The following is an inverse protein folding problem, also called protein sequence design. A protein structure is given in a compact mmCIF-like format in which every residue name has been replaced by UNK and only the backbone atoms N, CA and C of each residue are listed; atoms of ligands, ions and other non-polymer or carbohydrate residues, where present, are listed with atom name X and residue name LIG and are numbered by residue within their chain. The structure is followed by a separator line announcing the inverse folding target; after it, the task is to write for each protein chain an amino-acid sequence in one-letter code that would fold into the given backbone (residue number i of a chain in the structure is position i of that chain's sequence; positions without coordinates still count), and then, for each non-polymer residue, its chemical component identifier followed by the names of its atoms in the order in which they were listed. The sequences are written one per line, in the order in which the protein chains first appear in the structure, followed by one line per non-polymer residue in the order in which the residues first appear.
data_IF_452330298282
#
_entry.id   IF_452330298282
#
_cell.length_a   1.000
_cell.length_b   1.000
_cell.length_c   1.000
_cell.angle_alpha   90.00
_cell.angle_beta   90.00
_cell.angle_gamma   90.00
#
_symmetry.space_group_name_H-M   'P 1'
#
loop_
_entity.id
_entity.type
_entity.pdbx_description
1 polymer ?
#
# COMPACT_ATOMS: atom_id res chain seq x y z
N UNK A 1 -6.62 -4.90 -12.96
CA UNK A 1 -7.60 -5.78 -11.77
C UNK A 1 -6.19 -5.83 -11.56
N UNK A 2 -6.25 -5.49 -10.12
CA UNK A 2 -5.13 -5.55 -9.03
C UNK A 2 -5.10 -7.17 -8.18
N UNK A 3 -4.10 -7.71 -8.42
CA UNK A 3 -4.16 -9.16 -7.12
C UNK A 3 -3.05 -8.74 -5.97
N UNK A 4 -2.63 -9.04 -4.95
CA UNK A 4 -1.70 -9.06 -4.24
C UNK A 4 -0.89 -10.15 -4.08
N UNK A 5 0.39 -9.97 -4.11
CA UNK A 5 1.26 -10.85 -4.65
C UNK A 5 1.97 -11.56 -3.41
N UNK A 6 2.03 -13.19 -3.36
CA UNK A 6 2.31 -13.91 -2.04
C UNK A 6 3.60 -13.62 -1.69
N UNK A 7 4.55 -13.65 -2.85
CA UNK A 7 6.04 -13.58 -2.41
C UNK A 7 6.93 -12.37 -1.64
N UNK A 8 5.81 -11.17 -1.80
CA UNK A 8 6.12 -9.85 -1.06
C UNK A 8 5.41 -9.76 0.01
N UNK A 9 4.59 -10.66 0.38
CA UNK A 9 3.60 -10.33 1.73
C UNK A 9 4.73 -10.61 3.14
N UNK A 10 4.20 -9.51 4.01
CA UNK A 10 5.12 -9.80 4.91
C UNK A 10 4.15 -11.32 5.75
N UNK A 11 4.82 -12.16 6.64
CA UNK A 11 4.29 -13.70 6.92
C UNK A 11 3.40 -13.21 8.27
N UNK A 12 3.26 -11.97 8.73
CA UNK A 12 2.17 -11.45 9.71
C UNK A 12 0.49 -11.25 8.69
N UNK A 13 0.72 -10.91 7.59
CA UNK A 13 -0.16 -10.66 6.17
C UNK A 13 -1.02 -12.08 6.25
N UNK A 14 -2.20 -12.43 5.79
CA UNK A 14 -2.99 -13.25 5.16
C UNK A 14 -3.34 -12.92 4.06
N UNK A 15 -2.93 -13.02 2.76
CA UNK A 15 -4.09 -13.28 1.69
C UNK A 15 -5.10 -13.74 1.61
N UNK A 16 -6.54 -13.28 1.47
CA UNK A 16 -8.04 -13.43 1.27
C UNK A 16 -8.05 -13.33 -0.04
N UNK A 17 -9.31 -14.37 -0.39
CA UNK A 17 -10.49 -14.09 -1.52
C UNK A 17 -9.72 -13.71 -3.03
N UNK A 18 -9.04 -14.58 -3.79
CA UNK A 18 -8.35 -15.04 -4.18
C UNK A 18 -7.01 -13.47 -4.51
N UNK A 19 -6.50 -13.54 -3.55
CA UNK A 19 -5.11 -12.21 -3.36
C UNK A 19 -6.17 -11.55 -2.98
N UNK A 20 -6.96 -10.67 -3.25
CA UNK A 20 -7.78 -9.38 -3.17
C UNK A 20 -7.68 -8.76 -1.76
N UNK A 21 -8.12 -9.75 -0.96
CA UNK A 21 -7.97 -9.47 0.68
C UNK A 21 -6.36 -9.24 1.32
N UNK A 22 -6.40 -8.52 2.31
CA UNK A 22 -5.28 -8.70 3.22
C UNK A 22 -5.95 -9.09 4.88
N UNK A 23 -5.47 -9.78 5.63
CA UNK A 23 -5.55 -9.28 7.12
C UNK A 23 -4.55 -9.85 7.75
N UNK A 24 -4.54 -9.35 8.54
CA UNK A 24 -3.28 -9.13 9.84
C UNK A 24 -3.49 -10.96 10.84
N UNK A 25 -2.51 -10.95 11.16
CA UNK A 25 -2.78 -11.60 12.37
C UNK A 25 -1.29 -12.28 13.22
N UNK A 26 -1.54 -12.38 14.67
CA UNK A 26 -0.51 -12.11 15.60
C UNK A 26 0.57 -13.44 15.45
N UNK A 27 0.52 -14.31 14.98
CA UNK A 27 1.17 -15.26 14.51
C UNK A 27 1.81 -15.06 13.48
N UNK A 28 3.25 -14.94 12.70
CA UNK A 28 3.90 -14.65 11.80
C UNK A 28 3.42 -16.20 11.02
N UNK A 29 3.24 -16.37 9.58
CA UNK A 29 2.89 -18.25 8.60
C UNK A 29 4.59 -18.11 8.91
N UNK A 30 4.70 -19.40 8.31
CA UNK A 30 5.72 -19.91 8.10
C UNK A 30 5.83 -20.16 6.55
N UNK A 31 6.52 -18.92 6.46
CA UNK A 31 6.96 -18.65 4.96
C UNK A 31 8.58 -18.62 4.44
N UNK A 32 9.04 -18.78 3.29
CA UNK A 32 10.75 -18.69 3.20
C UNK A 32 10.52 -17.16 2.91
N UNK A 33 11.58 -17.12 3.38
CA UNK A 33 12.76 -15.63 3.57
C UNK A 33 13.07 -15.74 1.97
N UNK A 34 13.07 -14.33 1.19
CA UNK A 34 13.57 -14.50 0.21
C UNK A 34 13.49 -12.55 -0.38
N UNK A 35 14.28 -12.63 -1.37
CA UNK A 35 14.57 -11.18 -1.46
C UNK A 35 13.44 -9.76 -2.07
N UNK A 36 12.11 -10.47 -2.19
CA UNK A 36 11.25 -9.64 -2.83
C UNK A 36 10.43 -9.17 -1.44
N UNK A 37 10.25 -10.45 -0.35
CA UNK A 37 9.49 -10.22 1.04
C UNK A 37 10.35 -9.25 1.81
N UNK A 38 8.44 -8.30 2.26
CA UNK A 38 8.56 -7.43 3.88
C UNK A 38 9.12 -8.20 4.68
N UNK A 39 10.00 -7.86 5.19
CA UNK A 39 10.56 -8.77 6.98
C UNK A 39 9.86 -8.35 7.93
N UNK A 40 10.06 -6.83 8.11
CA UNK A 40 10.07 -6.00 9.18
C UNK A 40 8.40 -5.10 9.04
N UNK A 41 8.36 -4.53 8.45
CA UNK A 41 7.45 -3.58 7.97
C UNK A 41 5.85 -4.48 7.37
N UNK A 42 4.82 -4.25 7.90
CA UNK A 42 3.97 -5.87 7.08
C UNK A 42 2.82 -4.73 6.13
N UNK A 43 3.75 -5.08 4.71
CA UNK A 43 3.58 -4.58 3.67
C UNK A 43 3.70 -5.56 2.74
N UNK A 44 2.41 -5.30 1.60
CA UNK A 44 2.44 -6.64 0.53
C UNK A 44 2.26 -5.42 -0.78
N UNK A 45 3.04 -6.08 -1.73
CA UNK A 45 2.60 -5.20 -3.32
C UNK A 45 1.60 -5.69 -4.04
N UNK A 46 0.76 -5.36 -4.96
CA UNK A 46 0.76 -6.27 -6.23
C UNK A 46 1.54 -6.71 -6.96
N UNK A 47 0.52 -8.49 -7.59
CA UNK A 47 1.18 -9.16 -8.32
C UNK A 47 2.10 -8.29 -9.79
N UNK A 48 1.15 -7.75 -10.14
CA UNK A 48 1.37 -6.34 -11.84
C UNK A 48 1.97 -5.60 -11.55
N UNK A 49 2.90 -4.68 -12.26
CA UNK A 49 3.78 -3.62 -12.10
C UNK A 49 3.82 -2.96 -13.14
N UNK A 50 3.89 -2.08 -13.27
CA UNK A 50 3.94 -0.85 -14.26
C UNK A 50 4.67 0.55 -14.54
N UNK A 51 5.07 0.34 -15.89
CA UNK A 51 6.09 0.62 -16.77
C UNK A 51 5.94 2.26 -17.06
N UNK A 52 4.40 2.16 -17.55
CA UNK A 52 3.87 2.87 -18.96
C UNK A 52 2.30 2.73 -18.27
N UNK A 53 1.45 4.21 -19.57
CA UNK A 53 0.20 4.18 -19.18
C UNK A 53 -0.61 4.68 -17.73
N UNK A 54 -1.80 4.95 -17.67
CA UNK A 54 -2.47 4.90 -16.89
C UNK A 54 -2.84 3.60 -16.26
N UNK A 55 -3.32 4.17 -14.51
CA UNK A 55 -3.74 2.67 -14.06
C UNK A 55 -4.63 3.22 -12.86
N UNK A 56 -5.61 2.42 -12.94
CA UNK A 56 -6.76 2.80 -11.56
C UNK A 56 -6.89 1.38 -10.66
N UNK A 57 -7.03 1.55 -9.58
CA UNK A 57 -7.79 0.61 -8.49
C UNK A 57 -8.24 0.94 -7.77
N UNK A 58 -9.05 0.68 -6.80
CA UNK A 58 -9.74 0.76 -5.45
C UNK A 58 -9.44 0.29 -4.55
N UNK A 59 -9.14 0.47 -3.42
CA UNK A 59 -8.89 -0.02 -2.12
C UNK A 59 -10.07 0.08 -0.89
N UNK A 60 -10.97 -1.06 -0.18
CA UNK A 60 -11.90 -0.83 0.77
C UNK A 60 -10.64 -0.62 1.98
N UNK A 61 -10.51 0.17 3.03
CA UNK A 61 -10.02 -0.12 4.14
C UNK A 61 -10.48 -0.14 5.31
N UNK A 62 -10.43 -0.71 6.29
CA UNK A 62 -11.35 -1.22 7.41
C UNK A 62 -11.30 -0.22 8.32
N UNK A 63 -12.06 0.15 9.71
CA UNK A 63 -11.97 1.43 10.56
C UNK A 63 -10.55 1.31 11.22
N UNK A 64 -9.01 0.25 11.02
CA UNK A 64 -8.25 0.83 11.39
C UNK A 64 -6.94 1.77 11.47
N UNK A 65 -6.93 3.13 12.31
CA UNK A 65 -6.14 4.23 11.91
C UNK A 65 -5.24 4.41 11.27
N UNK A 66 -4.36 2.88 11.46
CA UNK A 66 -2.98 2.74 11.23
C UNK A 66 -3.07 1.84 9.41
N UNK A 67 -2.75 2.52 8.55
CA UNK A 67 -2.97 2.12 7.01
C UNK A 67 -1.62 2.90 5.83
N UNK A 68 -1.68 2.16 4.53
CA UNK A 68 -0.97 3.05 3.97
C UNK A 68 -1.45 2.29 2.64
N UNK A 69 -1.60 2.88 1.44
CA UNK A 69 -1.71 2.51 0.36
C UNK A 69 -1.25 3.78 -0.80
N UNK A 70 -1.01 2.84 -2.12
CA UNK A 70 -0.56 3.69 -3.19
C UNK A 70 0.19 2.87 -4.12
N UNK A 71 1.96 3.99 -4.34
CA UNK A 71 2.67 3.04 -5.54
C UNK A 71 4.31 2.62 -4.20
N UNK A 72 4.89 1.70 -5.10
CA UNK A 72 6.43 1.87 -4.61
C UNK A 72 7.14 1.34 -6.13
N UNK A 73 7.79 1.64 -5.84
CA UNK A 73 9.30 1.05 -6.99
C UNK A 73 9.08 -0.46 -6.77
N UNK A 74 9.84 -1.16 -7.58
CA UNK A 74 10.54 -2.26 -8.12
C UNK A 74 11.55 -2.35 -6.54
N UNK A 75 12.81 -1.18 -6.51
CA UNK A 75 13.58 -1.36 -6.02
C UNK A 75 13.70 -0.60 -4.75
N UNK A 76 12.28 -0.51 -4.37
CA UNK A 76 11.78 -0.56 -2.63
C UNK A 76 12.23 -1.19 -1.88
N UNK A 77 13.04 -1.06 -0.37
CA UNK A 77 13.44 -1.48 0.58
C UNK A 77 12.68 -2.46 1.18
N UNK A 78 13.00 -3.73 1.29
CA UNK A 78 12.17 -4.92 1.36
C UNK A 78 12.36 -5.28 2.95
N UNK A 79 13.83 -5.37 3.34
CA UNK A 79 14.26 -5.92 4.71
C UNK A 79 14.53 -4.25 5.55
N UNK A 80 13.77 -4.88 7.00
CA UNK A 80 14.57 -3.39 7.95
C UNK A 80 13.83 -2.74 7.89
N UNK A 81 13.58 -1.83 8.47
CA UNK A 81 12.68 -0.52 8.94
C UNK A 81 12.66 0.48 7.66
N UNK A 82 11.66 1.32 7.32
CA UNK A 82 11.93 2.03 5.76
C UNK A 82 10.72 3.27 6.30
N UNK A 83 10.77 4.29 5.68
CA UNK A 83 9.73 5.48 6.01
C UNK A 83 8.70 5.28 4.09
N UNK A 84 7.54 5.33 4.56
CA UNK A 84 6.50 5.59 3.25
C UNK A 84 6.91 6.73 2.22
N UNK A 85 8.25 7.44 2.18
CA UNK A 85 7.99 8.76 0.87
C UNK A 85 8.99 8.14 0.08
N UNK A 86 8.91 9.53 -0.93
CA UNK A 86 9.11 9.88 -2.53
C UNK A 86 10.99 9.28 -2.34
N UNK A 87 11.74 9.63 -1.27
CA UNK A 87 13.00 9.45 -1.38
C UNK A 87 12.95 7.51 -1.30
N UNK A 88 12.41 7.34 -0.40
CA UNK A 88 12.24 5.71 -0.50
C UNK A 88 11.66 4.76 -1.71
N UNK A 89 11.06 5.73 -3.01
CA UNK A 89 10.50 5.42 -3.81
C UNK A 89 9.05 4.95 -4.04
N UNK A 90 8.68 5.05 -2.56
CA UNK A 90 7.15 5.01 -1.75
C UNK A 90 6.11 6.51 -1.78
N UNK A 91 5.09 6.52 -2.69
CA UNK A 91 4.12 7.42 -2.81
C UNK A 91 2.84 6.50 -2.58
N UNK A 92 2.43 7.00 -1.15
CA UNK A 92 1.11 6.46 -0.44
C UNK A 92 0.83 7.49 0.56
N UNK A 93 -0.94 7.18 0.37
CA UNK A 93 -1.70 8.10 1.10
C UNK A 93 -2.21 6.83 2.07
N UNK A 94 -2.20 7.69 3.31
CA UNK A 94 -2.74 6.58 4.50
C UNK A 94 -2.05 7.45 6.01
N UNK A 95 -1.77 6.70 7.25
CA UNK A 95 -1.32 7.10 8.38
C UNK A 95 -0.53 6.07 8.69
N UNK A 96 0.67 6.09 8.96
CA UNK A 96 1.85 4.51 9.31
C UNK A 96 2.61 4.96 10.29
N UNK A 97 2.50 5.88 10.90
CA UNK A 97 3.03 6.74 12.51
C UNK A 97 2.01 7.83 13.45
N UNK A 98 1.61 6.84 14.33
CA UNK A 98 0.76 7.83 15.04
C UNK A 98 1.38 9.13 15.92
N UNK A 99 1.75 10.03 14.69
CA UNK A 99 1.16 11.46 15.23
C UNK A 99 1.28 12.32 13.43
N UNK A 100 0.28 11.57 12.87
CA UNK A 100 -0.77 12.45 12.23
C UNK A 100 -0.99 13.29 12.94
N UNK A 101 -1.00 14.58 13.02
CA UNK A 101 -1.29 15.77 14.13
C UNK A 101 -3.14 15.48 14.69
N UNK A 102 -3.27 16.09 15.52
CA UNK A 102 -4.52 16.07 16.20
C UNK A 102 -5.81 16.41 14.89
N UNK A 103 -5.63 16.65 13.70
CA UNK A 103 -6.69 16.50 12.87
C UNK A 103 -7.34 15.10 12.14
N UNK A 104 -6.42 14.08 12.97
CA UNK A 104 -6.93 12.51 12.68
C UNK A 104 -8.15 12.03 13.01
N UNK A 105 -8.48 13.02 14.74
CA UNK A 105 -9.23 12.51 15.15
C UNK A 105 -10.62 12.63 14.62
N UNK A 106 -10.93 13.32 13.50
CA UNK A 106 -12.37 13.30 13.20
C UNK A 106 -12.51 12.69 11.72
N UNK A 107 -12.06 11.34 11.57
CA UNK A 107 -12.46 10.58 10.80
C UNK A 107 -13.33 9.50 11.07
N UNK A 108 -14.73 9.71 11.16
CA UNK A 108 -15.56 9.02 11.11
C UNK A 108 -15.51 7.09 11.26
N UNK A 109 -16.54 6.61 11.59
CA UNK A 109 -16.75 4.73 11.60
C UNK A 109 -17.32 4.96 10.30
N UNK A 110 -16.71 3.52 9.20
CA UNK A 110 -16.84 3.38 8.58
C UNK A 110 -16.26 3.08 7.59
N UNK A 111 -15.93 1.82 6.49
CA UNK A 111 -15.30 1.43 5.61
C UNK A 111 -14.81 2.38 4.38
N UNK A 112 -13.62 3.08 4.24
CA UNK A 112 -13.23 4.03 3.64
C UNK A 112 -12.74 3.44 2.33
N UNK A 113 -13.20 4.00 1.41
CA UNK A 113 -12.88 2.83 -0.62
C UNK A 113 -11.82 4.40 -0.60
N UNK A 114 -10.57 3.70 -0.82
CA UNK A 114 -9.04 4.92 -1.62
C UNK A 114 -9.50 4.36 -3.08
N UNK A 115 -9.93 5.50 -4.25
CA UNK A 115 -9.13 5.16 -5.66
C UNK A 115 -7.93 5.53 -5.20
N UNK A 116 -6.74 4.95 -6.08
CA UNK A 116 -5.31 5.10 -6.70
C UNK A 116 -5.58 5.32 -8.28
N UNK A 117 -4.88 6.42 -7.98
CA UNK A 117 -4.92 6.64 -10.09
C UNK A 117 -3.38 7.31 -10.46
N UNK A 118 -2.58 6.44 -11.09
CA UNK A 118 -1.30 6.49 -11.79
C UNK A 118 -0.99 6.76 -12.74
N UNK A 119 -0.31 7.96 -13.29
CA UNK A 119 -0.65 8.15 -14.40
C UNK A 119 1.22 8.29 -14.90
N UNK A 120 1.36 7.27 -15.07
CA UNK A 120 2.82 6.73 -15.09
C UNK A 120 4.09 7.41 -15.96
N UNK A 121 3.33 8.11 -17.26
CA UNK A 121 3.81 8.84 -17.70
C UNK A 121 4.30 10.37 -17.70
N UNK A 122 3.48 10.75 -16.87
CA UNK A 122 3.52 12.26 -16.16
C UNK A 122 4.12 12.19 -14.87
N UNK A 123 4.55 11.11 -14.20
CA UNK A 123 5.14 11.07 -12.79
C UNK A 123 4.25 11.51 -11.83
N UNK A 124 2.62 10.81 -11.93
CA UNK A 124 1.98 11.58 -11.01
C UNK A 124 1.00 10.54 -10.17
N UNK A 125 0.62 10.30 -9.05
CA UNK A 125 -0.54 9.40 -8.24
C UNK A 125 -1.35 10.58 -7.38
N UNK A 126 -2.47 9.77 -7.82
CA UNK A 126 -3.79 10.97 -7.20
C UNK A 126 -4.54 10.18 -6.60
N UNK A 127 -4.53 10.34 -5.17
CA UNK A 127 -5.46 9.70 -4.56
C UNK A 127 -6.95 10.26 -3.95
N UNK A 128 -7.97 9.30 -4.55
CA UNK A 128 -9.64 9.65 -4.14
C UNK A 128 -9.85 9.12 -2.78
N UNK A 129 -10.33 9.99 -1.99
CA UNK A 129 -10.86 9.78 -0.44
C UNK A 129 -12.04 10.87 -0.27
N UNK A 130 -13.30 10.22 -0.63
CA UNK A 130 -14.73 10.63 -0.03
C UNK A 130 -14.47 11.91 -1.26
N UNK A 131 -15.16 13.61 -0.86
CA UNK A 131 -14.57 14.44 -1.74
C UNK A 131 -13.13 15.19 -1.53
N UNK A 132 -12.15 14.45 -1.21
CA UNK A 132 -10.93 14.92 -1.20
C UNK A 132 -10.32 14.10 -2.22
N UNK A 133 -9.09 15.33 -2.76
CA UNK A 133 -8.67 15.00 -3.99
C UNK A 133 -6.88 15.25 -3.21
N UNK A 134 -5.75 14.35 -3.27
CA UNK A 134 -4.55 14.75 -2.84
C UNK A 134 -3.91 14.24 -4.15
N UNK A 135 -2.55 14.84 -4.63
CA UNK A 135 -1.87 14.45 -5.99
C UNK A 135 -0.50 14.57 -5.12
N UNK A 136 0.19 13.71 -5.82
CA UNK A 136 1.54 13.32 -5.17
C UNK A 136 2.50 13.52 -7.07
N UNK A 137 3.75 14.23 -6.88
CA UNK A 137 4.33 14.38 -8.35
C UNK A 137 5.36 12.95 -7.70
N UNK A 138 5.52 12.28 -8.26
CA UNK A 138 6.69 11.12 -8.29
C UNK A 138 7.65 11.09 -9.39
N UNK A 139 8.44 10.22 -9.62
CA UNK A 139 9.77 10.17 -9.87
C UNK A 139 9.98 8.57 -10.42
N UNK A 140 9.76 7.38 -10.60
CA UNK A 140 9.97 6.21 -11.29
C UNK A 140 10.82 5.75 -11.58
N UNK A 141 11.86 6.80 -12.17
CA UNK A 141 12.97 6.46 -12.92
C UNK A 141 13.13 5.05 -13.73
N UNK A 142 12.14 5.08 -14.78
CA UNK A 142 12.10 4.33 -15.50
C UNK A 142 11.81 2.84 -15.03
N UNK A 143 11.81 2.43 -13.72
CA UNK A 143 11.88 1.37 -13.12
C UNK A 143 10.17 1.15 -12.89
N UNK A 144 9.75 -0.08 -12.46
CA UNK A 144 8.67 -0.57 -12.27
C UNK A 144 8.27 -0.37 -11.55
N UNK A 145 7.22 0.02 -11.10
CA UNK A 145 6.28 0.31 -9.73
C UNK A 145 5.00 -0.51 -9.64
N UNK A 146 4.57 -0.79 -8.65
CA UNK A 146 3.68 -1.83 -7.89
C UNK A 146 2.50 -1.27 -7.27
N UNK A 147 1.47 -1.56 -7.27
CA UNK A 147 0.15 -0.71 -6.15
C UNK A 147 1.11 -1.34 -4.67
N UNK A 148 1.17 -1.01 -3.46
CA UNK A 148 1.38 -0.80 -2.53
C UNK A 148 0.60 -0.75 -1.15
N UNK A 149 0.68 -1.46 -0.60
CA UNK A 149 -0.34 -1.55 0.42
C UNK A 149 0.77 -2.02 2.01
N UNK A 150 0.07 -1.17 2.78
CA UNK A 150 0.45 -1.64 4.40
C UNK A 150 -0.57 -1.27 5.16
N UNK A 151 -0.50 -2.27 6.55
CA UNK A 151 -1.51 -2.38 7.24
C UNK A 151 -0.64 -2.86 8.86
N UNK A 152 -0.78 -1.76 9.46
CA UNK A 152 -1.25 -2.07 10.83
C UNK A 152 -1.04 -3.35 11.58
N UNK A 153 -0.69 -3.51 12.72
CA UNK A 153 -1.43 -4.69 13.61
C UNK A 153 -2.79 -4.61 14.02
N UNK A 154 -3.80 -5.48 13.32
CA UNK A 154 -5.35 -5.92 13.16
C UNK A 154 -6.12 -4.78 11.92
N UNK A 155 -5.29 -4.64 11.15
CA UNK A 155 -5.58 -3.45 10.14
C UNK A 155 -6.25 -5.09 9.00
N UNK A 156 -7.34 -4.70 8.52
CA UNK A 156 -7.84 -5.18 7.34
C UNK A 156 -7.96 -4.02 5.87
N UNK A 157 -7.82 -4.73 4.82
CA UNK A 157 -8.17 -3.48 3.48
C UNK A 157 -8.33 -4.75 2.23
N UNK A 158 -8.95 -4.27 1.26
CA UNK A 158 -9.51 -5.17 -0.03
C UNK A 158 -9.31 -4.78 -1.17
N UNK A 159 -8.48 -4.64 -1.97
CA UNK A 159 -8.41 -4.58 -3.80
C UNK A 159 -10.10 -4.81 -3.87
N UNK A 160 -10.29 -3.64 -4.81
CA UNK A 160 -12.14 -4.06 -5.05
C UNK A 160 -11.92 -4.32 -6.64
#
# INVERSE_FOLDING_TARGET
NVTLDPQTRHPNLYLCWKHKCVRWYQEPQDLPDNHERFDSVPCVLGSEGFTRGNHYWEVAVGNHPEWAVGVAKESVVRKGCFQFTPEEGIWAQGCWWVRCGSDWERHVAGHKTIGVFLEYGKGKVTFFQQDKLTIMRANFGGENVFPFFYGAPGAHFKVI
#
